data_IF_363034782918
#
_entry.id   IF_363034782918
#
_cell.length_a   1.000
_cell.length_b   1.000
_cell.length_c   1.000
_cell.angle_alpha   90.00
_cell.angle_beta   90.00
_cell.angle_gamma   90.00
#
_symmetry.space_group_name_H-M   'P 1'
#
loop_
_entity.id
_entity.type
_entity.pdbx_description
1 polymer ?
#
# COMPACT_ATOMS: atom_id res chain seq x y z
N UNK A 1 16.14 10.95 -14.66
CA UNK A 1 15.76 9.55 -14.03
C UNK A 1 16.27 8.21 -14.39
N UNK A 2 17.01 7.83 -13.82
CA UNK A 2 17.22 6.51 -13.39
C UNK A 2 15.99 5.29 -14.12
N UNK A 3 15.33 5.18 -15.20
CA UNK A 3 13.68 4.43 -15.17
C UNK A 3 14.61 2.96 -14.80
N UNK A 4 15.37 2.37 -15.01
CA UNK A 4 15.18 0.85 -14.39
C UNK A 4 15.51 0.79 -13.03
N UNK A 5 16.04 2.00 -12.14
CA UNK A 5 16.47 2.09 -10.78
C UNK A 5 14.73 2.33 -10.30
N UNK A 6 14.07 3.01 -10.74
CA UNK A 6 12.62 3.43 -10.33
C UNK A 6 11.51 2.14 -10.49
N UNK A 7 11.85 1.32 -11.26
CA UNK A 7 11.42 0.44 -11.48
C UNK A 7 11.58 -1.12 -10.72
N UNK A 8 13.22 -1.16 -10.44
CA UNK A 8 13.27 -2.10 -9.17
C UNK A 8 12.98 -1.91 -8.29
N UNK A 9 13.11 -0.46 -7.24
CA UNK A 9 12.73 0.60 -6.37
C UNK A 9 11.13 -0.16 -6.01
N UNK A 10 10.24 0.30 -6.93
CA UNK A 10 9.16 0.07 -6.99
C UNK A 10 8.89 -1.67 -6.77
N UNK A 11 9.30 -2.50 -7.30
CA UNK A 11 9.55 -3.93 -6.92
C UNK A 11 9.53 -4.28 -5.76
N UNK A 12 10.81 -3.48 -5.10
CA UNK A 12 11.32 -4.12 -3.73
C UNK A 12 10.20 -3.31 -2.63
N UNK A 13 9.89 -2.15 -2.94
CA UNK A 13 8.71 -1.54 -2.15
C UNK A 13 7.61 -2.47 -1.88
N UNK A 14 7.22 -2.89 -3.69
CA UNK A 14 5.76 -3.39 -3.36
C UNK A 14 6.00 -4.80 -2.54
N UNK A 15 6.93 -5.67 -2.85
CA UNK A 15 7.72 -6.75 -2.35
C UNK A 15 7.42 -6.60 -0.66
N UNK A 16 8.18 -5.47 0.00
CA UNK A 16 8.11 -5.33 1.37
C UNK A 16 6.76 -4.59 1.91
N UNK A 17 5.62 -4.10 1.07
CA UNK A 17 4.67 -3.95 1.84
C UNK A 17 3.64 -4.82 1.72
N UNK A 18 3.89 -5.60 0.44
CA UNK A 18 2.27 -6.39 0.23
C UNK A 18 3.29 -7.68 1.20
N UNK A 19 4.27 -7.80 1.06
CA UNK A 19 4.75 -9.23 2.26
C UNK A 19 4.20 -8.72 3.97
N UNK A 20 4.75 -7.87 4.40
CA UNK A 20 4.41 -7.14 5.66
C UNK A 20 2.59 -7.17 6.11
N UNK A 21 2.09 -6.21 4.99
CA UNK A 21 0.64 -6.37 5.09
C UNK A 21 0.03 -7.84 5.17
N UNK A 22 0.14 -8.73 4.41
CA UNK A 22 -0.08 -9.88 4.63
C UNK A 22 0.19 -10.48 6.10
N UNK A 23 1.19 -10.61 6.40
CA UNK A 23 1.66 -11.07 7.75
C UNK A 23 0.81 -10.48 8.75
N UNK A 24 1.24 -9.26 8.49
CA UNK A 24 -0.29 -8.67 9.71
C UNK A 24 -1.95 -8.78 9.20
N UNK A 25 -1.99 -9.36 8.49
CA UNK A 25 -3.67 -9.50 8.11
C UNK A 25 -3.60 -11.09 8.48
N UNK A 26 -2.85 -11.94 8.16
CA UNK A 26 -3.12 -12.98 8.74
C UNK A 26 -2.77 -13.73 10.29
N UNK A 27 -1.95 -12.18 11.41
CA UNK A 27 -2.06 -12.90 12.60
C UNK A 27 -3.45 -11.65 13.03
N UNK A 28 -3.52 -11.18 12.61
CA UNK A 28 -5.13 -10.60 12.82
C UNK A 28 -5.65 -9.51 11.77
N UNK A 29 -6.55 -10.04 10.92
CA UNK A 29 -7.66 -9.58 9.67
C UNK A 29 -8.05 -8.52 10.07
N UNK A 30 -8.83 -7.67 11.79
CA UNK A 30 -9.10 -6.59 12.26
C UNK A 30 -8.47 -5.71 12.16
N UNK A 31 -7.27 -5.69 12.19
CA UNK A 31 -6.07 -4.73 12.12
C UNK A 31 -6.67 -3.43 10.57
N UNK A 32 -6.97 -4.56 9.80
CA UNK A 32 -7.30 -3.89 8.76
C UNK A 32 -8.38 -3.51 8.26
N UNK A 33 -9.32 -4.05 9.61
CA UNK A 33 -11.29 -3.98 9.28
C UNK A 33 -11.74 -3.04 8.31
N UNK A 34 -10.96 -1.63 8.12
CA UNK A 34 -11.75 -0.58 7.32
C UNK A 34 -11.01 -0.52 5.63
N UNK A 35 -10.27 -1.66 5.71
CA UNK A 35 -9.59 -2.29 4.03
C UNK A 35 -10.76 -3.26 3.34
N UNK A 36 -12.12 -3.99 4.42
CA UNK A 36 -12.53 -4.73 3.86
C UNK A 36 -13.95 -3.81 3.27
N UNK A 37 -14.56 -4.39 2.55
CA UNK A 37 -15.72 -3.70 1.47
C UNK A 37 -16.76 -3.80 2.46
N UNK A 38 -17.16 -2.28 2.82
CA UNK A 38 -18.40 -1.88 3.66
C UNK A 38 -19.71 -2.75 4.06
N UNK A 39 -19.78 -3.34 3.07
CA UNK A 39 -20.82 -4.66 3.31
C UNK A 39 -20.02 -5.76 4.50
N UNK A 40 -19.36 -5.98 4.24
CA UNK A 40 -18.85 -6.86 4.84
C UNK A 40 -18.61 -6.19 6.64
N UNK A 41 -17.90 -4.81 6.60
CA UNK A 41 -17.66 -4.10 7.91
C UNK A 41 -19.19 -4.11 8.38
N UNK A 42 -19.95 -3.69 7.67
CA UNK A 42 -21.44 -3.49 8.41
C UNK A 42 -22.24 -5.12 8.98
N UNK A 43 -21.53 -5.98 8.28
CA UNK A 43 -22.04 -7.33 8.72
C UNK A 43 -21.32 -7.93 9.95
N UNK A 44 -20.46 -7.28 10.51
CA UNK A 44 -19.61 -7.60 11.72
C UNK A 44 -20.26 -7.91 12.91
N UNK A 45 -20.37 -8.53 13.80
CA UNK A 45 -21.18 -8.49 15.20
C UNK A 45 -20.68 -7.34 15.51
N UNK A 46 -19.47 -7.28 16.01
CA UNK A 46 -19.11 -6.40 16.95
C UNK A 46 -17.65 -5.48 15.73
N UNK A 47 -18.50 -4.10 15.83
CA UNK A 47 -17.18 -3.03 15.02
C UNK A 47 -16.00 -3.33 15.16
N UNK A 48 -15.24 -2.34 14.61
CA UNK A 48 -13.45 -2.64 14.84
C UNK A 48 -13.37 -1.44 16.43
N UNK A 49 -12.70 -1.84 17.01
CA UNK A 49 -12.39 -1.51 18.77
C UNK A 49 -11.35 0.09 18.54
N UNK A 50 -11.02 0.70 19.20
CA UNK A 50 -10.15 1.67 19.65
C UNK A 50 -8.81 1.00 19.25
N UNK A 51 -8.18 0.21 19.99
CA UNK A 51 -7.45 -0.32 20.14
C UNK A 51 -6.81 -0.92 18.67
N UNK A 52 -7.81 -1.67 17.92
CA UNK A 52 -7.56 -2.00 16.53
C UNK A 52 -7.35 -1.30 15.85
N UNK A 53 -8.25 -0.03 16.15
CA UNK A 53 -8.10 0.87 14.60
C UNK A 53 -6.65 1.70 15.22
N UNK A 54 -6.30 1.93 16.45
CA UNK A 54 -5.14 2.31 16.84
C UNK A 54 -3.90 1.38 16.38
N UNK A 55 -4.27 -0.14 16.21
CA UNK A 55 -2.84 -0.49 15.86
C UNK A 55 -2.43 -0.48 14.67
N UNK A 56 -4.02 -0.69 13.89
CA UNK A 56 -4.17 -0.90 12.18
C UNK A 56 -3.36 0.44 11.69
N UNK A 57 -3.50 2.09 12.45
CA UNK A 57 -3.00 3.18 11.96
C UNK A 57 -1.15 3.02 12.20
N UNK A 58 -1.04 2.41 13.34
CA UNK A 58 0.47 2.09 13.57
C UNK A 58 1.22 2.04 12.46
N UNK A 59 0.66 -0.02 12.17
CA UNK A 59 0.70 -1.03 11.42
C UNK A 59 1.24 -0.16 9.73
N UNK A 60 0.68 0.34 9.53
CA UNK A 60 0.36 1.57 7.99
C UNK A 60 1.54 2.48 8.39
N UNK A 61 1.92 3.14 9.59
CA UNK A 61 3.23 3.96 9.67
C UNK A 61 3.53 3.47 9.35
N UNK A 62 3.76 1.82 10.68
CA UNK A 62 5.33 1.58 10.20
C UNK A 62 5.63 0.70 8.62
N UNK A 63 4.75 0.43 7.66
CA UNK A 63 4.91 -0.02 6.49
C UNK A 63 5.02 0.84 5.59
N UNK A 64 3.99 2.15 5.93
CA UNK A 64 4.97 3.06 4.66
C UNK A 64 5.65 4.52 5.25
N UNK A 65 5.90 4.60 5.94
CA UNK A 65 7.18 5.56 6.81
C UNK A 65 8.90 5.17 6.21
N UNK A 66 8.96 3.77 5.91
CA UNK A 66 10.40 3.09 5.27
C UNK A 66 10.37 3.52 4.12
N UNK A 67 9.40 3.11 3.55
CA UNK A 67 9.22 3.43 1.85
C UNK A 67 9.56 4.50 1.45
N UNK A 68 8.45 5.25 1.73
CA UNK A 68 9.07 7.34 1.50
C UNK A 68 10.08 7.31 1.62
N UNK A 69 10.92 7.27 2.56
CA UNK A 69 12.78 7.41 3.24
C UNK A 69 13.17 6.67 1.81
N UNK A 70 12.52 4.97 1.75
CA UNK A 70 13.45 4.43 0.67
C UNK A 70 13.71 4.73 -0.75
N UNK A 71 12.26 5.31 -1.16
CA UNK A 71 12.25 5.70 -2.77
C UNK A 71 12.63 7.31 -2.95
N UNK A 72 12.45 7.94 -1.86
CA UNK A 72 13.46 9.48 -1.92
C UNK A 72 14.83 8.77 -2.23
N UNK A 73 15.48 8.45 -1.30
CA UNK A 73 16.65 8.22 -0.98
C UNK A 73 17.73 7.44 -1.94
N UNK A 74 16.22 6.60 -2.65
CA UNK A 74 17.39 5.75 -3.65
C UNK A 74 17.28 6.78 -5.24
N UNK A 75 16.01 7.81 -4.97
CA UNK A 75 16.04 8.55 -5.84
C UNK A 75 17.29 9.94 -6.01
N UNK A 76 17.09 10.38 -4.95
CA UNK A 76 18.50 11.38 -4.59
C UNK A 76 19.79 10.56 -5.47
N UNK A 77 20.38 9.61 -4.37
CA UNK A 77 21.51 8.56 -4.71
C UNK A 77 21.80 8.24 -5.90
N UNK A 78 20.57 8.37 -7.02
CA UNK A 78 20.49 7.77 -8.47
C UNK A 78 20.93 9.40 -9.44
N UNK A 79 21.48 10.46 -8.33
CA UNK A 79 21.90 11.50 -9.13
C UNK A 79 20.28 12.32 -9.68
N UNK A 80 18.72 11.76 -9.35
CA UNK A 80 18.27 12.64 -9.48
C UNK A 80 17.88 13.62 -8.65
N UNK A 81 17.43 15.05 -9.45
CA UNK A 81 17.73 16.41 -8.98
C UNK A 81 16.01 17.22 -9.11
N UNK A 82 16.04 17.07 -10.55
CA UNK A 82 14.25 17.80 -11.05
C UNK A 82 13.17 17.11 -10.77
N UNK A 83 12.53 17.99 -10.02
CA UNK A 83 11.16 18.33 -9.05
C UNK A 83 9.97 16.90 -10.44
N UNK A 84 9.88 16.92 -11.84
CA UNK A 84 9.32 16.18 -12.36
C UNK A 84 9.63 14.87 -12.35
N UNK A 85 11.31 14.87 -12.85
CA UNK A 85 12.13 13.51 -12.54
C UNK A 85 11.70 13.01 -11.13
N UNK A 86 11.71 13.49 -9.81
CA UNK A 86 11.59 12.70 -8.63
C UNK A 86 10.24 12.02 -8.74
N UNK A 87 9.42 13.48 -9.04
CA UNK A 87 7.82 12.87 -9.43
C UNK A 87 7.66 11.55 -10.00
N UNK A 88 7.95 11.94 -11.30
CA UNK A 88 7.47 10.28 -11.86
C UNK A 88 8.17 9.02 -11.59
N UNK A 89 9.71 9.03 -10.66
CA UNK A 89 10.13 8.23 -9.87
C UNK A 89 9.24 7.88 -9.03
N UNK A 90 8.56 8.18 -8.03
CA UNK A 90 7.61 8.09 -7.13
C UNK A 90 6.38 7.44 -7.75
N UNK A 91 6.09 8.13 -8.86
CA UNK A 91 4.78 7.78 -8.92
C UNK A 91 5.03 6.71 -9.62
N UNK A 92 6.01 5.80 -10.67
CA UNK A 92 6.59 4.50 -10.59
C UNK A 92 6.22 3.67 -9.48
N UNK A 93 7.24 4.52 -8.65
CA UNK A 93 7.61 3.28 -7.51
C UNK A 93 5.94 2.82 -6.90
N UNK A 94 4.73 3.80 -6.61
CA UNK A 94 3.40 3.66 -5.81
C UNK A 94 2.91 2.92 -7.26
N UNK A 95 2.72 2.83 -8.21
CA UNK A 95 1.98 2.20 -8.87
C UNK A 95 2.41 0.88 -9.35
N UNK A 96 3.77 0.58 -9.27
CA UNK A 96 4.00 -1.23 -8.71
C UNK A 96 3.64 -1.19 -6.98
N UNK A 97 3.54 -0.56 -6.03
CA UNK A 97 3.37 -0.81 -5.12
C UNK A 97 1.75 -1.37 -4.81
N UNK A 98 0.73 -0.27 -5.73
CA UNK A 98 -0.89 -0.50 -5.94
C UNK A 98 -1.09 -1.48 -6.53
N UNK A 99 -0.34 -1.72 -7.86
CA UNK A 99 -0.60 -3.29 -8.55
C UNK A 99 -0.50 -4.51 -8.01
N UNK A 100 1.21 -4.19 -7.16
CA UNK A 100 1.64 -5.73 -6.84
C UNK A 100 0.48 -6.21 -5.69
N UNK A 101 -0.58 -5.03 -4.29
CA UNK A 101 -1.35 -5.10 -3.82
C UNK A 101 -2.78 -5.87 -4.57
N UNK A 102 -3.08 -4.97 -5.34
CA UNK A 102 -4.10 -6.00 -6.61
C UNK A 102 -4.00 -6.77 -6.74
N UNK A 103 -2.93 -7.20 -7.22
CA UNK A 103 -2.34 -9.01 -7.57
C UNK A 103 -2.15 -9.83 -6.57
N UNK A 104 -1.43 -9.44 -5.51
CA UNK A 104 -1.03 -10.23 -4.42
C UNK A 104 -1.96 -10.43 -3.44
N UNK A 105 -2.34 -9.00 -2.36
CA UNK A 105 -3.44 -9.35 -1.73
C UNK A 105 -4.52 -9.77 -2.08
N UNK A 106 -5.42 -9.08 -2.75
CA UNK A 106 -6.99 -8.94 -3.62
C UNK A 106 -6.70 -10.30 -4.31
N UNK A 107 -5.56 -10.28 -4.93
CA UNK A 107 -5.84 -11.60 -6.23
C UNK A 107 -5.81 -12.89 -5.49
N UNK A 108 -4.60 -13.05 -4.72
CA UNK A 108 -3.71 -14.10 -4.32
C UNK A 108 -4.35 -14.92 -2.59
N UNK A 109 -4.10 -13.61 -1.52
CA UNK A 109 -4.30 -13.63 -0.43
C UNK A 109 -5.83 -14.18 0.32
N UNK A 110 -6.32 -12.71 -0.85
CA UNK A 110 -8.10 -12.87 -0.38
C UNK A 110 -8.73 -14.52 -0.72
N UNK A 111 -7.87 -14.67 -2.17
CA UNK A 111 -8.18 -16.05 -2.29
C UNK A 111 -7.95 -17.71 -1.84
N UNK A 112 -6.91 -17.84 -1.62
CA UNK A 112 -6.26 -18.87 -0.82
C UNK A 112 -6.37 -18.74 0.75
N UNK A 113 -6.02 -17.88 0.95
CA UNK A 113 -6.22 -18.06 2.84
C UNK A 113 -7.81 -17.50 2.91
N UNK A 114 -8.78 -17.65 2.79
CA UNK A 114 -10.44 -17.05 2.90
C UNK A 114 -10.65 -17.34 4.48
N UNK A 115 -10.34 -18.30 5.02
CA UNK A 115 -11.04 -18.60 6.16
C UNK A 115 -9.92 -17.51 7.08
N UNK A 116 -8.95 -17.42 6.84
CA UNK A 116 -8.01 -16.71 8.10
C UNK A 116 -7.84 -15.45 7.80
N UNK A 117 -8.35 -14.71 6.60
CA UNK A 117 -8.54 -13.41 6.37
C UNK A 117 -9.84 -13.08 6.66
N UNK A 118 -10.74 -13.97 6.90
CA UNK A 118 -12.14 -13.66 7.58
C UNK A 118 -12.25 -12.80 8.43
N UNK A 119 -13.22 -11.91 8.64
CA UNK A 119 -13.23 -10.81 10.19
C UNK A 119 -14.52 -11.99 10.90
N UNK A 120 -14.19 -12.22 11.96
CA UNK A 120 -14.96 -13.12 12.61
C UNK A 120 -16.77 -13.00 13.15
N UNK A 121 -17.26 -13.60 12.63
CA UNK A 121 -18.72 -13.68 12.50
C UNK A 121 -19.42 -13.22 10.74
N UNK A 122 -18.35 -13.40 9.84
CA UNK A 122 -18.93 -13.25 8.43
C UNK A 122 -18.27 -13.82 7.60
N UNK A 123 -18.17 -15.02 8.23
CA UNK A 123 -17.35 -16.20 7.00
C UNK A 123 -18.01 -16.27 6.11
N UNK A 124 -19.69 -16.57 6.25
CA UNK A 124 -20.37 -16.91 4.80
C UNK A 124 -21.03 -15.70 4.15
N UNK A 125 -20.60 -14.70 4.43
CA UNK A 125 -20.71 -13.25 3.55
C UNK A 125 -19.93 -13.01 2.06
N UNK A 126 -21.13 -13.01 1.29
CA UNK A 126 -20.54 -13.53 -0.13
C UNK A 126 -19.53 -12.74 -0.96
N UNK A 127 -19.41 -11.51 -0.26
CA UNK A 127 -18.21 -10.61 -0.36
C UNK A 127 -17.16 -11.04 -0.46
N UNK A 128 -17.32 -12.28 0.50
CA UNK A 128 -15.59 -12.61 0.40
C UNK A 128 -15.46 -13.68 -0.65
N UNK A 129 -16.41 -13.57 -1.58
CA UNK A 129 -16.07 -14.40 -2.76
C UNK A 129 -15.06 -13.37 -4.25
N UNK A 130 -14.25 -13.77 -4.78
CA UNK A 130 -13.56 -13.10 -5.19
C UNK A 130 -14.00 -12.84 -6.58
N UNK A 131 -14.94 -12.90 -6.57
CA UNK A 131 -15.78 -11.94 -7.96
C UNK A 131 -16.64 -11.40 -7.58
N UNK A 132 -16.89 -11.09 -6.58
CA UNK A 132 -17.31 -9.93 -5.71
C UNK A 132 -16.32 -9.08 -4.51
N UNK A 133 -15.12 -9.23 -4.21
CA UNK A 133 -14.07 -8.64 -3.58
C UNK A 133 -13.39 -7.89 -4.96
N UNK A 134 -13.48 -8.64 -5.87
CA UNK A 134 -12.84 -7.72 -6.85
C UNK A 134 -13.68 -6.64 -7.71
N UNK A 135 -14.45 -6.85 -8.01
CA UNK A 135 -15.32 -6.14 -8.45
C UNK A 135 -15.97 -4.93 -7.41
N UNK A 136 -16.23 -5.21 -6.15
CA UNK A 136 -17.00 -4.32 -5.38
C UNK A 136 -15.94 -3.42 -4.35
N UNK A 137 -14.53 -3.73 -4.41
CA UNK A 137 -13.34 -3.30 -3.63
C UNK A 137 -12.41 -3.28 -4.69
N UNK A 138 -11.61 -3.96 -4.78
CA UNK A 138 -10.15 -4.11 -5.50
C UNK A 138 -9.83 -3.32 -6.55
N UNK A 139 -10.78 -3.70 -7.88
CA UNK A 139 -10.74 -3.18 -8.98
C UNK A 139 -11.19 -1.49 -9.71
N UNK A 140 -11.99 -1.11 -8.48
CA UNK A 140 -12.33 0.48 -8.69
C UNK A 140 -11.17 1.02 -7.72
N UNK A 141 -11.01 0.75 -6.55
CA UNK A 141 -9.54 1.43 -5.68
C UNK A 141 -8.40 1.15 -6.66
N UNK A 142 -8.13 -0.21 -6.93
CA UNK A 142 -6.53 0.00 -7.28
C UNK A 142 -6.39 0.29 -9.24
N UNK A 143 -7.88 0.79 -9.50
CA UNK A 143 -7.42 0.99 -10.66
C UNK A 143 -8.27 2.21 -11.35
N UNK A 144 -8.77 2.65 -10.00
CA UNK A 144 -9.56 4.20 -10.30
C UNK A 144 -8.56 5.37 -8.99
N UNK A 145 -9.21 4.90 -7.54
CA UNK A 145 -8.96 5.34 -6.49
C UNK A 145 -7.22 6.03 -6.67
N UNK A 146 -7.39 4.76 -6.51
CA UNK A 146 -5.01 4.85 -5.73
C UNK A 146 -4.61 5.77 -7.53
N UNK A 147 -4.85 5.11 -8.59
CA UNK A 147 -3.69 5.63 -9.66
C UNK A 147 -4.09 6.80 -9.94
N UNK A 148 -5.15 7.54 -9.99
CA UNK A 148 -5.81 8.91 -9.66
C UNK A 148 -5.94 10.29 -8.70
N UNK A 149 -5.73 9.74 -7.69
CA UNK A 149 -5.31 10.25 -6.05
C UNK A 149 -4.66 9.96 -5.46
N UNK A 150 -4.23 8.69 -4.59
CA UNK A 150 -3.54 8.18 -3.45
C UNK A 150 -1.66 8.30 -4.65
N UNK A 151 -2.02 7.51 -5.59
CA UNK A 151 -0.55 7.50 -6.09
C UNK A 151 0.09 8.73 -6.51
N UNK A 152 -0.87 9.81 -7.33
CA UNK A 152 -0.14 10.76 -7.08
C UNK A 152 0.60 11.33 -6.21
N UNK A 153 -0.17 11.81 -4.62
CA UNK A 153 -0.32 12.01 -3.29
C UNK A 153 0.59 12.01 -3.21
N UNK A 154 1.12 10.10 -2.94
CA UNK A 154 2.22 9.92 -2.20
C UNK A 154 3.77 10.00 -3.32
N UNK A 155 3.48 10.33 -4.50
CA UNK A 155 4.21 10.47 -5.70
C UNK A 155 4.98 12.07 -4.87
N UNK A 156 4.20 13.24 -4.44
CA UNK A 156 4.18 14.19 -4.49
C UNK A 156 5.13 14.35 -3.10
N UNK A 157 4.53 13.62 -2.08
CA UNK A 157 5.04 13.06 -0.40
C UNK A 157 6.38 12.98 -0.95
N UNK A 158 7.08 11.92 -1.56
CA UNK A 158 7.88 11.56 -1.93
C UNK A 158 9.15 12.30 -2.57
N UNK A 159 8.47 13.01 -3.47
CA UNK A 159 9.39 14.02 -4.02
C UNK A 159 9.75 15.35 -3.14
N UNK A 160 9.14 15.68 -2.04
CA UNK A 160 9.13 16.53 -1.35
C UNK A 160 10.08 16.12 -0.21
N UNK A 161 10.26 14.81 -0.22
CA UNK A 161 11.01 14.00 0.96
C UNK A 161 12.59 14.19 0.49
N UNK A 162 12.19 13.86 -1.02
CA UNK A 162 14.09 13.90 -1.71
C UNK A 162 14.41 15.07 -2.14
N UNK A 163 13.46 15.92 -1.89
CA UNK A 163 14.06 17.78 -2.13
C UNK A 163 14.65 17.83 -0.97
N UNK A 164 14.28 17.96 0.10
CA UNK A 164 14.45 17.86 1.69
C UNK A 164 15.78 17.51 1.75
N UNK A 165 16.20 16.18 1.03
CA UNK A 165 17.36 15.57 2.08
C UNK A 165 18.18 15.99 0.66
N UNK A 166 18.25 16.68 -0.44
CA UNK A 166 19.31 17.29 -1.18
C UNK A 166 19.60 18.82 -0.66
N UNK A 167 18.22 19.93 -0.14
CA UNK A 167 18.62 20.17 0.46
C UNK A 167 19.37 20.91 1.60
N UNK A 168 19.42 19.31 2.26
CA UNK A 168 20.42 19.69 3.77
C UNK A 168 21.49 18.65 4.09
N UNK A 169 21.57 18.46 2.49
CA UNK A 169 23.04 17.96 2.05
C UNK A 169 23.70 16.36 2.83
N UNK A 170 22.17 15.65 3.18
CA UNK A 170 22.46 14.84 3.92
C UNK A 170 22.77 13.08 3.42
N UNK A 171 22.98 13.89 2.24
CA UNK A 171 23.83 12.45 0.72
C UNK A 171 24.72 13.27 -0.09
N UNK A 172 25.62 14.12 0.60
CA UNK A 172 26.50 14.41 0.15
C UNK A 172 27.62 13.47 -0.46
N UNK A 173 27.74 12.64 -1.70
CA UNK A 173 29.04 11.96 -2.44
C UNK A 173 29.74 12.91 -3.59
#
# INVERSE_FOLDING_TARGET
MDIIRAIVDGIMMAVYFNGLAAVFILINSRYFFSSYPKSIQQAVPNPATKEEKKAGAKIMCFLLLPLFLYGAVSAVYAGTSDFWMLFLSGYINWMIVNFGDLIFLDGVLFSKQKTRVMLPGTEDHPDYETKNWMRKLALPEHLFFWPFLIVPLYALIQTGLALLIRHFGILTF
#
